data_IF_658057692943
#
_entry.id   IF_658057692943
#
_cell.length_a   1.000
_cell.length_b   1.000
_cell.length_c   1.000
_cell.angle_alpha   90.00
_cell.angle_beta   90.00
_cell.angle_gamma   90.00
#
_symmetry.space_group_name_H-M   'P 1'
#
loop_
_entity.id
_entity.type
_entity.pdbx_description
1 polymer ?
#
# COMPACT_ATOMS: atom_id res chain seq x y z
N UNK A 1 -3.60 -13.50 14.48
CA UNK A 1 -2.58 -13.10 13.11
C UNK A 1 -1.89 -12.18 13.84
N UNK A 2 -0.71 -12.82 13.66
CA UNK A 2 0.19 -11.52 14.39
C UNK A 2 0.85 -10.75 12.74
N UNK A 3 1.10 -9.18 12.82
CA UNK A 3 1.91 -8.75 11.90
C UNK A 3 0.79 -7.91 10.91
N UNK A 4 -0.37 -7.84 11.12
CA UNK A 4 -0.53 -6.68 10.29
C UNK A 4 -0.92 -5.21 10.97
N UNK A 5 -0.36 -4.63 10.65
CA UNK A 5 -0.06 -2.75 11.10
C UNK A 5 -0.93 -2.29 10.59
N UNK A 6 -1.73 -1.60 11.00
CA UNK A 6 -2.93 -0.47 10.24
C UNK A 6 -2.56 0.96 10.96
N UNK A 7 -2.99 1.60 9.72
CA UNK A 7 -2.49 3.26 9.85
C UNK A 7 -3.94 3.81 9.43
N UNK A 8 -4.45 4.53 10.21
CA UNK A 8 -5.74 5.48 10.43
C UNK A 8 -5.50 6.30 9.41
N UNK A 9 -6.48 6.71 8.47
CA UNK A 9 -6.69 7.66 7.56
C UNK A 9 -7.76 8.61 7.69
N UNK A 10 -7.07 9.75 8.40
CA UNK A 10 -8.29 10.52 9.18
C UNK A 10 -9.65 10.99 7.87
N UNK A 11 -10.66 10.95 8.43
CA UNK A 11 -11.32 11.34 7.89
C UNK A 11 -11.12 13.22 6.88
N UNK A 12 -11.68 13.14 5.82
CA UNK A 12 -11.74 14.74 5.42
C UNK A 12 -11.18 14.91 3.88
N UNK A 13 -10.70 15.78 3.46
CA UNK A 13 -11.02 16.19 2.13
C UNK A 13 -9.51 16.19 1.47
N UNK A 14 -9.23 15.65 0.22
CA UNK A 14 -7.49 16.02 -0.24
C UNK A 14 -7.98 15.81 -2.03
N UNK A 15 -7.00 16.54 -2.56
CA UNK A 15 -6.58 15.92 -3.90
C UNK A 15 -6.47 14.94 -4.39
N UNK A 16 -6.92 14.89 -5.39
CA UNK A 16 -6.90 13.46 -6.43
C UNK A 16 -6.36 13.82 -7.92
N UNK A 17 -5.41 13.40 -8.72
CA UNK A 17 -5.31 13.57 -9.67
C UNK A 17 -3.95 14.56 -9.65
N UNK A 18 -3.70 14.93 -11.24
CA UNK A 18 -2.68 15.64 -11.24
C UNK A 18 -3.14 16.47 -12.30
N UNK A 19 -3.21 17.83 -12.63
CA UNK A 19 -3.58 18.44 -14.06
C UNK A 19 -2.37 18.43 -14.76
N UNK A 20 -1.38 18.27 -14.30
CA UNK A 20 0.15 18.06 -15.25
C UNK A 20 0.47 16.19 -15.82
N UNK A 21 -0.45 15.91 -14.87
CA UNK A 21 0.00 14.09 -15.51
C UNK A 21 -0.16 14.31 -16.81
N UNK A 22 -0.44 12.26 -16.81
CA UNK A 22 -1.31 11.98 -17.87
C UNK A 22 -3.00 12.00 -17.81
N UNK A 23 -3.51 11.65 -18.77
CA UNK A 23 -4.81 12.09 -19.19
C UNK A 23 -5.81 11.45 -18.47
N UNK A 24 -5.67 10.30 -17.98
CA UNK A 24 -6.07 9.45 -16.85
C UNK A 24 -6.22 10.23 -15.94
N UNK A 25 -5.24 10.90 -15.45
CA UNK A 25 -4.77 11.20 -14.11
C UNK A 25 -5.37 13.04 -13.69
N UNK A 26 -6.18 13.18 -14.85
CA UNK A 26 -6.71 14.88 -14.93
C UNK A 26 -8.34 14.85 -14.84
N UNK A 27 -9.04 15.66 -14.16
CA UNK A 27 -8.83 17.01 -13.44
C UNK A 27 -8.02 16.45 -12.27
N UNK A 28 -7.53 17.39 -11.84
CA UNK A 28 -6.76 17.19 -10.03
C UNK A 28 -8.21 17.94 -9.67
N UNK A 29 -9.00 17.23 -8.76
CA UNK A 29 -10.12 17.71 -8.29
C UNK A 29 -10.26 17.34 -6.61
N UNK A 30 -11.47 17.74 -5.96
CA UNK A 30 -11.30 17.65 -4.79
C UNK A 30 -12.73 16.62 -4.26
N UNK A 31 -11.77 15.26 -3.09
CA UNK A 31 -12.66 14.35 -2.93
C UNK A 31 -12.34 14.42 -1.61
N UNK A 32 -14.09 14.36 -0.51
CA UNK A 32 -14.03 14.01 1.06
C UNK A 32 -14.42 12.58 1.44
N UNK A 33 -13.12 11.86 2.13
CA UNK A 33 -13.25 10.70 2.47
C UNK A 33 -13.29 10.22 3.46
N UNK A 34 -14.70 9.32 4.24
CA UNK A 34 -14.41 9.67 5.37
C UNK A 34 -12.88 8.58 6.13
N UNK A 35 -13.17 8.65 6.99
CA UNK A 35 -12.08 7.99 7.95
C UNK A 35 -12.02 6.31 7.89
N UNK A 36 -10.33 5.81 7.21
CA UNK A 36 -10.69 4.13 7.01
C UNK A 36 -8.89 3.75 7.67
N UNK A 37 -9.02 2.76 7.71
CA UNK A 37 -7.49 1.94 8.01
C UNK A 37 -6.74 1.52 6.70
N UNK A 38 -5.91 1.69 6.43
CA UNK A 38 -4.69 0.84 5.18
C UNK A 38 -3.34 0.35 6.10
N UNK A 39 -3.31 -1.20 5.87
CA UNK A 39 -2.54 -2.14 6.30
C UNK A 39 -1.10 -0.94 6.01
N UNK A 40 -0.14 -0.94 7.30
CA UNK A 40 1.32 0.38 6.65
C UNK A 40 2.33 -0.24 5.69
N UNK A 41 2.34 -1.69 4.95
CA UNK A 41 3.26 -1.66 4.19
C UNK A 41 2.22 -2.87 3.08
N UNK A 42 2.68 -3.32 1.81
CA UNK A 42 2.29 -4.17 1.22
C UNK A 42 2.12 -5.46 2.03
N UNK A 43 1.24 -6.25 1.61
CA UNK A 43 1.10 -7.75 2.20
C UNK A 43 1.96 -8.36 2.17
N UNK A 44 2.99 -8.89 2.96
CA UNK A 44 4.04 -10.25 2.82
C UNK A 44 3.63 -11.65 2.09
N UNK A 45 4.80 -12.24 1.99
CA UNK A 45 4.69 -13.54 1.64
C UNK A 45 4.65 -14.49 2.91
N UNK A 46 4.76 -14.08 3.94
CA UNK A 46 4.80 -15.17 5.52
C UNK A 46 3.32 -14.54 5.48
N UNK A 47 2.95 -13.41 5.22
CA UNK A 47 1.29 -13.28 6.17
C UNK A 47 0.33 -14.01 4.66
N UNK A 48 0.78 -14.19 3.13
CA UNK A 48 -0.21 -14.60 2.61
C UNK A 48 0.15 -16.46 2.82
N UNK A 49 0.95 -16.69 3.04
CA UNK A 49 1.53 -18.16 3.37
C UNK A 49 0.35 -18.54 4.75
N UNK A 50 0.21 -17.82 5.91
CA UNK A 50 -1.04 -17.78 6.63
C UNK A 50 -2.52 -18.29 6.09
N UNK A 51 -2.83 -17.20 4.81
CA UNK A 51 -4.32 -17.20 4.45
C UNK A 51 -4.25 -18.97 3.73
N UNK A 52 -2.63 -19.00 2.72
CA UNK A 52 -2.96 -20.33 1.99
C UNK A 52 -3.22 -21.34 2.84
N UNK A 53 -2.25 -21.61 4.09
CA UNK A 53 -2.62 -22.59 4.96
C UNK A 53 -3.58 -22.60 6.05
N UNK A 54 -4.46 -21.68 6.30
CA UNK A 54 -6.00 -21.84 6.61
C UNK A 54 -6.97 -22.40 5.74
N UNK A 55 -6.56 -21.88 4.45
CA UNK A 55 -8.15 -21.90 3.62
C UNK A 55 -7.75 -22.84 2.19
N UNK A 56 -6.76 -23.27 2.12
CA UNK A 56 -6.13 -24.09 0.84
C UNK A 56 -6.39 -23.46 -0.62
N UNK A 57 -6.38 -22.05 -0.60
CA UNK A 57 -6.18 -21.03 -1.83
C UNK A 57 -5.20 -21.42 -2.46
N UNK A 58 -5.27 -20.87 -3.94
CA UNK A 58 -4.13 -20.29 -5.15
C UNK A 58 -2.61 -19.88 -4.56
N UNK A 59 -1.83 -21.14 -4.54
CA UNK A 59 -0.29 -20.28 -4.48
C UNK A 59 0.42 -19.91 -5.44
N UNK A 60 1.19 -18.21 -5.44
CA UNK A 60 1.71 -17.37 -6.45
C UNK A 60 2.16 -18.67 -7.47
N UNK A 61 2.50 -18.47 -8.79
CA UNK A 61 3.15 -19.22 -9.42
C UNK A 61 4.37 -19.70 -9.38
N UNK A 62 5.41 -18.59 -8.53
CA UNK A 62 6.51 -18.77 -8.88
C UNK A 62 6.95 -19.67 -7.29
N UNK A 63 5.91 -20.15 -6.41
CA UNK A 63 6.34 -20.33 -5.02
C UNK A 63 6.78 -21.97 -5.78
N UNK A 64 7.87 -22.31 -6.05
CA UNK A 64 8.30 -23.64 -5.99
C UNK A 64 7.90 -24.27 -4.68
N UNK A 65 7.88 -25.84 -4.99
CA UNK A 65 6.90 -26.50 -4.35
C UNK A 65 6.10 -26.38 -3.31
N UNK A 66 5.35 -25.16 -3.90
CA UNK A 66 4.56 -24.12 -2.38
C UNK A 66 5.15 -23.72 -1.42
N UNK A 67 6.25 -23.26 -1.42
CA UNK A 67 7.13 -22.54 0.00
C UNK A 67 7.22 -20.90 -1.08
N UNK A 68 7.51 -20.72 -0.02
CA UNK A 68 7.96 -18.99 0.06
C UNK A 68 9.34 -19.00 -0.49
N UNK A 69 9.77 -18.32 -1.40
CA UNK A 69 11.29 -18.42 -2.60
C UNK A 69 12.38 -17.91 -1.13
N UNK A 70 13.03 -18.77 -1.21
CA UNK A 70 13.95 -18.32 0.21
C UNK A 70 15.12 -17.02 0.59
N UNK A 71 14.34 -16.77 1.51
CA UNK A 71 14.52 -15.45 1.92
C UNK A 71 13.75 -14.23 1.45
N UNK A 72 12.47 -14.10 1.06
CA UNK A 72 11.52 -13.67 0.49
C UNK A 72 10.56 -13.59 1.23
N UNK A 73 10.54 -13.87 3.07
CA UNK A 73 9.43 -14.39 3.92
C UNK A 73 8.63 -12.50 3.67
N UNK A 74 9.58 -11.30 4.44
CA UNK A 74 8.93 -10.02 4.66
C UNK A 74 9.21 -9.09 3.07
N UNK A 75 9.08 -10.53 2.13
CA UNK A 75 8.86 -9.44 0.95
C UNK A 75 7.32 -9.22 0.34
N UNK A 76 6.46 -8.18 -0.56
CA UNK A 76 5.53 -7.59 -0.88
C UNK A 76 5.25 -9.36 -1.69
N UNK A 77 3.54 -10.50 -1.48
CA UNK A 77 3.80 -11.01 -2.51
C UNK A 77 3.37 -10.34 -3.59
N UNK A 78 3.33 -11.53 -4.29
CA UNK A 78 3.52 -11.23 -5.86
C UNK A 78 2.64 -12.02 -6.58
N UNK A 79 2.14 -11.80 -8.36
CA UNK A 79 1.86 -12.47 -8.86
C UNK A 79 0.04 -13.53 -8.41
N UNK A 80 -0.55 -12.69 -7.40
CA UNK A 80 -1.35 -12.89 -6.95
C UNK A 80 -2.51 -12.31 -7.91
N UNK A 81 -3.60 -12.96 -8.14
CA UNK A 81 -4.90 -12.51 -8.78
C UNK A 81 -5.66 -11.35 -7.70
N UNK A 82 -6.63 -10.76 -8.87
CA UNK A 82 -7.33 -9.67 -7.93
C UNK A 82 -8.46 -10.50 -7.25
N UNK A 83 -9.56 -11.21 -7.87
CA UNK A 83 -9.79 -12.44 -6.55
C UNK A 83 -8.87 -12.87 -5.61
N UNK A 84 -8.21 -13.27 -6.00
CA UNK A 84 -7.37 -13.91 -4.23
C UNK A 84 -7.00 -13.13 -3.68
N UNK A 85 -6.79 -11.61 -4.20
CA UNK A 85 -6.58 -10.41 -2.95
C UNK A 85 -7.36 -10.16 -2.39
N UNK A 86 -8.85 -10.17 -3.00
CA UNK A 86 -9.99 -10.14 -2.39
C UNK A 86 -10.41 -11.09 -1.40
N UNK A 87 -10.17 -12.11 -1.65
CA UNK A 87 -10.15 -13.20 -0.81
C UNK A 87 -9.58 -13.32 0.28
N UNK A 88 -8.43 -13.00 0.54
CA UNK A 88 -7.11 -12.58 1.19
C UNK A 88 -8.04 -11.51 2.17
N UNK A 89 -7.81 -10.37 1.41
CA UNK A 89 -8.77 -9.05 2.56
C UNK A 89 -9.81 -10.00 3.26
N UNK A 90 -10.98 -10.81 2.82
CA UNK A 90 -12.23 -11.38 3.09
C UNK A 90 -11.45 -12.24 4.39
N UNK A 91 -10.94 -12.88 4.39
CA UNK A 91 -10.36 -14.28 5.32
C UNK A 91 -9.51 -13.08 6.60
N UNK A 92 -8.37 -12.26 6.16
CA UNK A 92 -8.18 -10.89 6.82
C UNK A 92 -9.45 -10.77 7.85
N UNK A 93 -10.06 -9.80 7.23
CA UNK A 93 -11.77 -9.39 8.14
C UNK A 93 -12.58 -10.41 9.08
N UNK A 94 -12.30 -11.55 8.70
CA UNK A 94 -13.35 -12.63 9.34
C UNK A 94 -12.43 -12.31 10.60
N UNK A 95 -10.55 -12.90 10.52
CA UNK A 95 -10.06 -13.29 11.50
C UNK A 95 -9.99 -12.15 12.88
N UNK A 96 -10.27 -10.41 12.17
CA UNK A 96 -10.38 -9.31 13.12
C UNK A 96 -11.41 -8.97 13.41
N UNK A 97 -12.92 -9.59 12.81
CA UNK A 97 -14.19 -9.30 13.28
C UNK A 97 -14.45 -7.95 12.31
N UNK A 98 -13.44 -7.50 11.81
CA UNK A 98 -13.53 -6.22 10.67
C UNK A 98 -14.44 -6.40 9.03
N UNK A 99 -14.87 -5.75 8.75
CA UNK A 99 -14.80 -5.57 7.30
C UNK A 99 -13.57 -5.39 6.28
N UNK A 100 -12.24 -5.73 5.80
CA UNK A 100 -11.21 -5.48 5.36
C UNK A 100 -12.05 -5.98 3.74
N UNK A 101 -11.69 -4.51 2.87
CA UNK A 101 -11.45 -4.75 1.48
C UNK A 101 -10.13 -4.40 0.56
N UNK A 102 -10.36 -4.42 -0.36
CA UNK A 102 -9.38 -3.44 -0.91
C UNK A 102 -9.11 -2.26 -0.88
N UNK A 103 -8.42 -1.17 -1.20
CA UNK A 103 -8.67 0.33 -1.25
C UNK A 103 -9.41 0.35 -2.63
N UNK A 104 -9.96 1.56 -2.62
CA UNK A 104 -10.38 2.48 -4.08
C UNK A 104 -8.93 2.98 -4.28
N UNK A 105 -8.60 3.75 -5.85
CA UNK A 105 -8.26 4.42 -6.19
C UNK A 105 -8.11 5.68 -5.22
N UNK A 106 -9.11 6.22 -5.04
CA UNK A 106 -9.26 7.29 -3.96
C UNK A 106 -8.63 7.62 -2.62
N UNK A 107 -9.15 6.28 -1.69
CA UNK A 107 -8.55 5.76 -0.68
C UNK A 107 -6.88 5.66 -0.82
N UNK A 108 -6.30 4.92 -1.87
CA UNK A 108 -5.04 4.24 -1.64
C UNK A 108 -4.22 5.67 -2.15
N UNK A 109 -4.55 6.74 -3.02
CA UNK A 109 -4.01 8.04 -3.18
C UNK A 109 -4.19 8.84 -2.10
N UNK A 110 -4.92 9.43 -1.23
CA UNK A 110 -5.38 9.99 -0.31
C UNK A 110 -3.96 9.37 0.78
N UNK A 111 -3.85 8.00 1.31
CA UNK A 111 -3.12 7.62 1.75
C UNK A 111 -1.52 7.73 1.57
N UNK A 112 -1.82 8.03 0.09
CA UNK A 112 0.25 7.94 -0.04
C UNK A 112 0.04 10.20 -0.44
N UNK A 113 -0.85 10.58 -0.22
CA UNK A 113 -0.12 12.25 -0.98
C UNK A 113 -0.51 12.38 0.25
N UNK A 114 -1.73 12.17 1.37
CA UNK A 114 -1.87 13.09 2.54
C UNK A 114 -3.33 14.07 2.28
N UNK A 115 -4.16 14.41 2.41
CA UNK A 115 -5.20 15.22 2.60
C UNK A 115 -5.14 16.71 3.33
N UNK A 116 -5.97 17.63 3.35
CA UNK A 116 -5.86 18.83 3.49
C UNK A 116 -5.20 19.37 4.75
N UNK A 117 -6.10 18.39 5.70
CA UNK A 117 -5.68 18.46 7.59
C UNK A 117 -5.01 17.35 7.43
N UNK A 118 -3.65 16.84 8.29
CA UNK A 118 -2.80 15.64 8.51
C UNK A 118 -3.44 15.44 10.24
N UNK A 119 -2.60 14.50 11.06
CA UNK A 119 -2.98 14.47 12.15
C UNK A 119 -2.06 16.05 12.95
N UNK A 120 -1.02 15.68 12.34
CA UNK A 120 0.04 16.93 12.96
C UNK A 120 -0.57 18.41 12.74
N UNK A 121 -1.57 18.58 12.17
CA UNK A 121 -2.41 20.02 11.45
C UNK A 121 -2.66 20.70 10.02
N UNK A 122 -2.69 21.41 9.72
CA UNK A 122 -2.69 21.89 8.64
C UNK A 122 -2.25 21.25 7.42
N UNK A 123 -1.74 20.36 6.23
CA UNK A 123 -1.04 19.56 5.82
C UNK A 123 -0.53 20.92 4.82
N UNK A 124 0.99 21.37 4.81
CA UNK A 124 1.87 22.17 4.17
C UNK A 124 2.10 21.66 2.60
N UNK A 125 1.96 20.50 2.16
CA UNK A 125 2.38 20.22 0.78
C UNK A 125 1.00 19.03 0.57
N UNK A 126 -0.45 19.73 0.26
CA UNK A 126 -1.66 18.89 0.16
C UNK A 126 -1.55 18.48 -1.48
N UNK A 127 -0.43 18.66 -2.51
CA UNK A 127 -0.72 18.22 -3.80
C UNK A 127 0.92 17.81 -3.99
N UNK A 128 1.27 17.09 -3.23
CA UNK A 128 2.60 16.26 -3.38
C UNK A 128 2.95 15.51 -4.18
N UNK A 129 4.06 15.84 -5.15
CA UNK A 129 4.32 14.72 -6.07
C UNK A 129 4.54 13.40 -6.03
N UNK A 130 5.25 13.12 -4.89
CA UNK A 130 5.88 11.61 -3.87
C UNK A 130 5.33 12.11 -2.65
N UNK A 131 5.31 10.89 -2.27
CA UNK A 131 4.61 10.34 -0.74
C UNK A 131 5.65 11.49 0.39
N UNK A 132 6.62 11.66 0.02
CA UNK A 132 7.71 12.28 0.74
C UNK A 132 7.71 13.81 0.51
N UNK A 133 7.30 14.46 -0.25
CA UNK A 133 7.76 15.44 -0.84
C UNK A 133 7.45 15.81 -2.35
N UNK A 134 7.66 17.10 -3.04
CA UNK A 134 7.93 17.54 -4.40
C UNK A 134 9.08 17.42 -4.74
N UNK A 135 10.42 16.70 -4.22
CA UNK A 135 11.52 16.29 -5.00
C UNK A 135 12.12 15.09 -5.10
N UNK A 136 12.15 14.73 -6.38
CA UNK A 136 12.55 13.01 -6.59
C UNK A 136 13.67 12.82 -5.34
N UNK A 137 13.70 11.38 -5.01
CA UNK A 137 14.54 11.13 -4.26
C UNK A 137 14.39 9.65 -4.21
N UNK A 138 15.38 8.80 -5.24
CA UNK A 138 15.87 7.44 -5.38
C UNK A 138 15.93 6.75 -4.46
N UNK A 139 16.70 7.17 -2.98
CA UNK A 139 16.90 6.44 -1.26
C UNK A 139 15.35 6.35 -0.72
N UNK A 140 14.44 7.02 -1.69
CA UNK A 140 13.10 6.51 -0.93
C UNK A 140 12.08 5.77 -1.34
N UNK A 141 12.75 4.50 -2.39
CA UNK A 141 11.70 3.69 -2.90
C UNK A 141 12.37 3.06 -3.99
N UNK A 142 12.07 1.71 -4.05
CA UNK A 142 12.56 0.69 -5.07
C UNK A 142 11.99 1.18 -6.37
N UNK A 143 13.08 1.35 -7.70
CA UNK A 143 12.62 1.26 -8.99
C UNK A 143 13.26 0.57 -9.95
N UNK A 144 12.98 0.91 -11.20
CA UNK A 144 13.89 0.62 -12.29
C UNK A 144 15.86 1.08 -11.58
N UNK A 145 15.41 2.27 -11.82
CA UNK A 145 17.06 2.80 -11.58
C UNK A 145 17.40 1.99 -10.29
N UNK A 146 17.02 1.32 -9.73
CA UNK A 146 18.08 0.82 -8.29
C UNK A 146 18.33 -0.21 -8.68
N UNK A 147 18.27 -0.89 -10.17
CA UNK A 147 18.50 -2.06 -10.75
C UNK A 147 18.71 -3.09 -9.58
N UNK A 148 17.76 -3.50 -8.77
CA UNK A 148 17.82 -4.68 -7.72
C UNK A 148 16.46 -5.67 -8.82
N UNK A 149 16.09 -5.39 -9.60
CA UNK A 149 15.07 -6.10 -10.98
C UNK A 149 14.13 -7.44 -9.98
N UNK A 150 13.98 -7.41 -9.16
CA UNK A 150 13.19 -7.96 -7.81
C UNK A 150 12.16 -6.70 -7.03
N UNK A 151 11.29 -7.33 -5.85
CA UNK A 151 10.97 -7.01 -4.57
C UNK A 151 12.19 -6.67 -3.83
N UNK A 152 11.88 -5.42 -2.71
CA UNK A 152 12.82 -5.52 -1.59
C UNK A 152 11.78 -5.80 -0.25
N UNK A 153 12.73 -5.98 0.86
CA UNK A 153 11.85 -6.24 2.29
C UNK A 153 10.54 -5.03 2.65
N UNK A 154 9.34 -5.61 2.82
CA UNK A 154 8.43 -4.18 3.38
C UNK A 154 9.02 -3.43 4.43
N UNK A 155 9.11 -1.84 4.17
CA UNK A 155 9.50 -0.66 5.30
C UNK A 155 11.22 -0.98 5.04
N UNK A 156 11.56 -1.11 3.65
CA UNK A 156 13.33 -1.17 3.23
C UNK A 156 13.69 0.62 3.14
N UNK A 157 12.28 1.54 2.57
CA UNK A 157 12.63 2.75 2.31
C UNK A 157 11.74 3.36 3.48
N UNK A 158 12.23 3.38 4.91
CA UNK A 158 11.44 4.18 5.89
C UNK A 158 11.49 5.51 5.33
N UNK A 159 12.13 6.17 4.97
CA UNK A 159 11.98 8.06 4.68
C UNK A 159 10.70 8.15 3.56
N UNK A 160 10.86 7.07 2.56
CA UNK A 160 9.58 6.84 1.56
C UNK A 160 8.29 6.73 1.93
N UNK A 161 7.92 6.84 3.09
CA UNK A 161 6.65 6.92 3.90
C UNK A 161 5.96 8.13 3.38
N UNK A 162 4.42 8.04 3.48
CA UNK A 162 3.45 8.81 3.34
C UNK A 162 3.33 9.43 4.57
N UNK A 163 2.85 11.21 4.31
CA UNK A 163 2.12 12.08 5.86
C UNK A 163 1.87 11.79 6.60
N UNK A 164 1.16 9.99 6.21
CA UNK A 164 0.28 9.06 7.57
C UNK A 164 1.58 8.17 7.65
N UNK A 165 2.30 7.86 7.53
CA UNK A 165 3.38 6.98 7.91
C UNK A 165 2.88 5.33 7.09
N UNK A 166 2.52 5.37 5.99
CA UNK A 166 2.02 4.60 5.36
C UNK A 166 3.38 4.26 4.30
N UNK A 167 4.03 3.25 4.20
CA UNK A 167 5.51 2.70 3.55
C UNK A 167 5.22 2.06 2.30
N UNK A 168 6.21 1.62 1.13
CA UNK A 168 5.89 1.92 -0.09
C UNK A 168 4.94 1.76 -1.21
N UNK A 169 4.23 2.95 -1.14
CA UNK A 169 3.53 3.63 -1.88
C UNK A 169 4.15 3.90 -3.21
N UNK A 170 5.08 4.39 -3.10
CA UNK A 170 5.71 4.58 -4.39
C UNK A 170 6.67 3.13 -4.47
N UNK A 171 6.61 2.67 -5.33
CA UNK A 171 7.67 1.09 -5.66
C UNK A 171 7.97 0.71 -7.25
#
# INVERSE_FOLDING_TARGET
MEYLEWIEIPAGKFWMGDDNGHQEEKPCHLIDLPTYWIAKTPITNAQYLQFIEATHANMPTHWENGAIPSGKENHPVSLVSWPDAVAFASWVGGKIGQTVLLPSDAEWEKAARGGLMLPSGKNPLPKRNYPWGNVFDEAKCNMKASGIEETTPVGNYPYGASPYGVLDMAG
#
